data_IF_898554586274
#
_entry.id   IF_898554586274
#
_cell.length_a   1.000
_cell.length_b   1.000
_cell.length_c   1.000
_cell.angle_alpha   90.00
_cell.angle_beta   90.00
_cell.angle_gamma   90.00
#
_symmetry.space_group_name_H-M   'P 1'
#
loop_
_entity.id
_entity.type
_entity.pdbx_description
1 polymer ?
#
# COMPACT_ATOMS: atom_id res chain seq x y z
N UNK A 1 -20.66 16.41 -5.70
CA UNK A 1 -20.53 15.09 -6.09
C UNK A 1 -21.07 14.51 -7.87
N UNK A 2 -22.43 14.66 -7.79
CA UNK A 2 -22.78 14.43 -9.13
C UNK A 2 -22.41 15.05 -10.12
N UNK A 3 -21.39 16.15 -10.32
CA UNK A 3 -20.75 16.63 -11.38
C UNK A 3 -19.09 15.59 -11.33
N UNK A 4 -18.98 15.57 -10.46
CA UNK A 4 -17.59 14.75 -9.79
C UNK A 4 -17.71 13.72 -11.13
N UNK A 5 -18.65 12.77 -10.37
CA UNK A 5 -18.92 11.23 -11.14
C UNK A 5 -19.28 11.13 -12.18
N UNK A 6 -19.96 12.26 -12.70
CA UNK A 6 -20.24 12.67 -14.70
C UNK A 6 -18.93 13.08 -15.21
N UNK A 7 -17.85 13.80 -14.75
CA UNK A 7 -17.17 13.76 -15.01
C UNK A 7 -16.11 12.58 -15.48
N UNK A 8 -15.90 11.98 -14.06
CA UNK A 8 -15.22 10.52 -14.19
C UNK A 8 -15.54 9.58 -14.78
N UNK A 9 -16.95 9.43 -15.47
CA UNK A 9 -18.03 8.51 -16.77
C UNK A 9 -17.79 9.30 -17.86
N UNK A 10 -17.44 10.45 -18.33
CA UNK A 10 -17.27 10.70 -19.50
C UNK A 10 -15.88 10.28 -19.91
N UNK A 11 -15.09 9.78 -19.04
CA UNK A 11 -14.02 9.17 -20.20
C UNK A 11 -13.68 7.45 -20.00
N UNK A 12 -15.13 6.84 -19.95
CA UNK A 12 -15.49 5.54 -19.91
C UNK A 12 -15.46 5.36 -21.63
N UNK A 13 -16.12 6.25 -22.21
CA UNK A 13 -16.31 5.90 -23.85
C UNK A 13 -14.94 5.66 -24.72
N UNK A 14 -14.23 6.36 -24.05
CA UNK A 14 -12.40 6.31 -24.52
C UNK A 14 -11.79 4.99 -23.96
N UNK A 15 -11.59 5.00 -22.87
CA UNK A 15 -11.44 3.61 -22.11
C UNK A 15 -11.86 2.47 -22.49
N UNK A 16 -13.52 1.86 -23.07
CA UNK A 16 -13.95 0.67 -23.71
C UNK A 16 -13.76 0.92 -25.18
N UNK A 17 -13.30 1.85 -25.75
CA UNK A 17 -13.07 2.27 -27.13
C UNK A 17 -11.26 1.77 -27.56
N UNK A 18 -10.45 1.90 -26.30
CA UNK A 18 -8.60 1.65 -26.16
C UNK A 18 -9.14 -0.17 -26.01
N UNK A 19 -10.27 -0.94 -25.73
CA UNK A 19 -10.22 -2.31 -25.96
C UNK A 19 -10.01 -2.76 -24.15
N UNK A 20 -10.82 -1.78 -23.22
CA UNK A 20 -10.30 -2.22 -21.94
C UNK A 20 -11.61 -3.26 -21.49
N UNK A 21 -11.37 -4.00 -21.09
CA UNK A 21 -12.72 -5.16 -20.20
C UNK A 21 -13.19 -4.36 -18.78
N UNK A 22 -14.41 -4.40 -19.72
CA UNK A 22 -15.14 -3.76 -17.82
C UNK A 22 -15.54 -5.10 -16.73
N UNK A 23 -14.93 -4.80 -15.78
CA UNK A 23 -15.15 -5.93 -15.24
C UNK A 23 -15.91 -5.67 -13.70
N UNK A 24 -17.11 -6.42 -13.47
CA UNK A 24 -17.79 -6.63 -12.44
C UNK A 24 -17.29 -6.14 -10.92
N UNK A 25 -17.05 -5.39 -10.12
CA UNK A 25 -17.28 -5.59 -8.64
C UNK A 25 -18.17 -5.38 -7.38
N UNK A 26 -17.95 -6.13 -6.51
CA UNK A 26 -18.73 -7.05 -5.60
C UNK A 26 -18.75 -5.85 -4.66
N UNK A 27 -18.99 -4.80 -3.84
CA UNK A 27 -18.79 -4.26 -3.09
C UNK A 27 -20.01 -5.19 -1.69
N UNK A 28 -19.17 -5.50 -0.30
CA UNK A 28 -20.04 -6.71 0.29
C UNK A 28 -20.11 -6.49 1.50
N UNK A 29 -19.17 -5.40 1.97
CA UNK A 29 -19.31 -5.00 3.53
C UNK A 29 -20.13 -3.93 4.08
N UNK A 30 -21.09 -3.35 3.47
CA UNK A 30 -22.22 -2.32 3.45
C UNK A 30 -23.36 -2.98 4.26
N UNK A 31 -24.20 -2.22 4.24
CA UNK A 31 -25.54 -2.87 4.74
C UNK A 31 -26.34 -4.17 3.44
N UNK A 32 -26.16 -3.73 2.71
CA UNK A 32 -26.67 -4.30 1.39
C UNK A 32 -25.24 -4.28 0.28
N UNK A 33 -25.02 -5.15 -0.22
CA UNK A 33 -24.26 -5.61 -1.68
C UNK A 33 -24.39 -4.18 -2.79
N UNK A 34 -23.30 -3.73 -3.50
CA UNK A 34 -23.43 -2.49 -4.36
C UNK A 34 -22.53 -2.97 -5.07
N UNK A 35 -22.81 -3.69 -6.31
CA UNK A 35 -22.47 -3.64 -7.77
C UNK A 35 -21.68 -2.33 -8.49
N UNK A 36 -20.72 -2.30 -9.13
CA UNK A 36 -19.87 -1.52 -9.74
C UNK A 36 -18.88 -1.90 -11.07
N UNK A 37 -18.09 -1.13 -11.36
CA UNK A 37 -17.33 -1.54 -12.38
C UNK A 37 -15.85 -1.37 -12.60
N UNK A 38 -15.07 -1.82 -12.79
CA UNK A 38 -13.46 -1.43 -12.99
C UNK A 38 -13.45 -1.89 -14.31
N UNK A 39 -12.01 -1.19 -14.99
CA UNK A 39 -11.50 -1.33 -16.42
C UNK A 39 -10.26 -1.56 -16.58
N UNK A 40 -10.21 -3.28 -16.55
CA UNK A 40 -8.71 -4.34 -17.28
C UNK A 40 -8.43 -3.86 -18.36
N UNK A 41 -6.57 -3.62 -18.35
CA UNK A 41 -6.53 -3.60 -19.44
C UNK A 41 -6.51 -5.29 -20.44
N UNK A 42 -6.34 -5.07 -22.05
CA UNK A 42 -6.59 -6.49 -22.34
C UNK A 42 -5.49 -7.66 -21.91
N UNK A 43 -4.41 -6.78 -21.93
CA UNK A 43 -3.31 -7.92 -21.63
C UNK A 43 -3.28 -7.84 -19.91
N UNK A 44 -3.76 -7.30 -19.11
CA UNK A 44 -3.60 -7.63 -17.81
C UNK A 44 -4.17 -9.41 -17.82
N UNK A 45 -3.28 -10.01 -16.42
CA UNK A 45 -3.51 -11.12 -15.98
C UNK A 45 -3.39 -11.35 -14.60
N UNK A 46 -4.41 -12.02 -13.78
CA UNK A 46 -4.53 -12.01 -12.44
C UNK A 46 -3.81 -12.89 -11.95
N UNK A 47 -3.24 -12.66 -11.03
CA UNK A 47 -1.85 -13.02 -10.09
C UNK A 47 -2.66 -14.84 -9.83
N UNK A 48 -3.79 -15.09 -9.93
CA UNK A 48 -4.80 -16.71 -9.25
C UNK A 48 -4.41 -17.21 -10.91
N UNK A 49 -3.62 -16.54 -12.10
CA UNK A 49 -4.15 -17.80 -13.55
C UNK A 49 -2.96 -18.28 -12.95
N UNK A 50 -3.07 -19.70 -13.87
CA UNK A 50 -2.31 -20.89 -14.28
C UNK A 50 -1.25 -20.39 -15.08
N UNK A 51 0.30 -20.63 -14.78
CA UNK A 51 1.56 -20.15 -14.90
C UNK A 51 2.19 -18.82 -14.85
N UNK A 52 1.23 -18.30 -14.13
CA UNK A 52 1.73 -16.66 -13.73
C UNK A 52 2.77 -16.78 -13.14
N UNK A 53 3.32 -17.13 -11.88
CA UNK A 53 4.67 -17.26 -11.44
C UNK A 53 5.66 -17.55 -12.14
N UNK A 54 5.37 -18.80 -13.52
CA UNK A 54 6.04 -19.01 -14.24
C UNK A 54 6.38 -17.90 -15.03
N UNK A 55 5.27 -16.96 -15.48
CA UNK A 55 5.73 -16.01 -16.77
C UNK A 55 6.71 -14.90 -16.25
N UNK A 56 6.20 -14.20 -14.93
CA UNK A 56 6.49 -13.24 -14.19
C UNK A 56 8.17 -13.09 -13.31
N UNK A 57 8.15 -14.46 -12.89
CA UNK A 57 8.92 -14.80 -11.46
C UNK A 57 8.37 -14.26 -10.50
N UNK A 58 6.93 -13.89 -9.98
CA UNK A 58 6.38 -13.17 -9.05
C UNK A 58 5.13 -14.22 -8.63
N UNK A 59 5.07 -14.48 -7.72
CA UNK A 59 3.51 -15.02 -6.84
C UNK A 59 2.10 -13.93 -6.95
N UNK A 60 2.22 -12.78 -6.87
CA UNK A 60 1.44 -11.61 -6.55
C UNK A 60 2.07 -10.65 -7.93
N UNK A 61 0.25 -9.85 -8.47
CA UNK A 61 0.53 -8.60 -8.89
C UNK A 61 1.12 -7.66 -7.58
N UNK A 62 1.68 -6.42 -8.52
CA UNK A 62 1.98 -5.21 -8.00
C UNK A 62 0.61 -3.91 -8.09
N UNK A 63 0.06 -3.43 -7.73
CA UNK A 63 -0.48 -2.27 -7.83
C UNK A 63 -0.31 -1.31 -7.07
N UNK A 64 -0.20 -0.42 -8.38
CA UNK A 64 0.32 1.22 -7.80
C UNK A 64 -0.81 2.08 -7.82
N UNK A 65 -1.60 2.63 -6.72
CA UNK A 65 -2.45 3.76 -6.72
C UNK A 65 -1.35 5.16 -7.24
N UNK A 66 -2.24 5.45 -7.89
CA UNK A 66 -1.16 6.74 -8.27
C UNK A 66 -2.49 7.76 -8.66
N UNK A 67 -2.44 9.03 -8.18
CA UNK A 67 -2.94 10.46 -8.52
C UNK A 67 -2.58 11.19 -9.21
N UNK A 68 -2.34 12.02 -10.26
CA UNK A 68 -1.31 13.11 -10.99
C UNK A 68 -0.38 13.23 -10.77
N UNK A 69 0.30 12.16 -10.83
CA UNK A 69 1.83 11.83 -11.33
C UNK A 69 1.83 11.46 -12.11
N UNK A 70 1.37 11.11 -13.47
CA UNK A 70 1.80 10.26 -14.96
C UNK A 70 3.07 11.08 -14.79
N UNK A 71 4.05 10.72 -15.77
CA UNK A 71 5.46 10.91 -16.15
C UNK A 71 6.36 11.04 -15.13
N UNK A 72 5.84 11.15 -13.61
CA UNK A 72 6.52 11.90 -12.78
C UNK A 72 6.47 10.93 -11.46
N UNK A 73 6.18 9.42 -11.58
CA UNK A 73 6.13 8.53 -10.71
C UNK A 73 7.51 7.82 -10.88
N UNK A 74 7.81 7.54 -9.96
CA UNK A 74 9.08 6.84 -9.48
C UNK A 74 9.35 5.40 -9.25
N UNK A 75 8.22 4.88 -8.72
CA UNK A 75 8.02 3.17 -8.46
C UNK A 75 8.21 2.39 -9.73
N UNK A 76 7.43 3.05 -10.52
CA UNK A 76 7.71 2.18 -11.99
C UNK A 76 9.30 2.00 -12.38
N UNK A 77 10.10 2.92 -12.45
CA UNK A 77 11.31 3.19 -12.51
C UNK A 77 12.24 2.47 -11.55
N UNK A 78 11.73 2.42 -10.51
CA UNK A 78 12.83 1.38 -9.97
C UNK A 78 12.34 0.23 -9.97
N UNK A 79 10.77 -0.55 -10.12
CA UNK A 79 10.63 -2.13 -10.80
C UNK A 79 10.93 -2.14 -11.86
N UNK A 80 11.07 -1.29 -13.06
CA UNK A 80 11.91 -1.54 -14.54
C UNK A 80 13.21 -1.64 -14.94
N UNK A 81 14.03 -1.11 -13.41
CA UNK A 81 15.40 -1.31 -13.18
C UNK A 81 15.26 -2.71 -12.42
N UNK A 82 14.84 -3.50 -11.99
CA UNK A 82 14.50 -4.95 -11.58
C UNK A 82 14.03 -5.85 -12.43
N UNK A 83 13.72 -5.50 -13.80
CA UNK A 83 13.01 -6.49 -14.39
C UNK A 83 11.77 -6.99 -14.31
N UNK A 84 10.75 -6.17 -13.14
CA UNK A 84 9.10 -6.50 -12.81
C UNK A 84 8.39 -6.29 -13.57
N UNK A 85 7.71 -6.54 -14.12
CA UNK A 85 6.65 -6.35 -15.14
C UNK A 85 5.29 -6.86 -15.08
N UNK A 86 4.67 -7.33 -13.81
CA UNK A 86 3.61 -7.71 -13.40
C UNK A 86 3.09 -5.95 -12.37
N UNK A 87 3.21 -4.89 -12.84
CA UNK A 87 2.67 -4.00 -11.90
C UNK A 87 1.93 -3.01 -12.95
N UNK A 88 1.18 -2.73 -12.55
CA UNK A 88 -0.28 -1.49 -12.91
C UNK A 88 -0.45 -0.69 -11.61
N UNK A 89 -0.73 0.76 -12.59
CA UNK A 89 -1.01 1.90 -12.26
C UNK A 89 -2.24 1.85 -11.67
N UNK A 90 -3.20 1.89 -10.55
CA UNK A 90 -4.53 2.18 -10.57
C UNK A 90 -4.70 3.59 -10.49
N UNK A 91 -5.63 4.13 -11.23
CA UNK A 91 -6.02 5.48 -11.58
C UNK A 91 -7.61 5.78 -11.81
N UNK A 92 -7.78 6.98 -11.26
CA UNK A 92 -9.40 7.12 -11.48
C UNK A 92 -9.58 7.45 -12.96
N UNK A 93 -10.60 6.95 -13.64
CA UNK A 93 -11.25 7.28 -15.11
C UNK A 93 -10.67 8.71 -15.87
N UNK A 94 -10.82 9.82 -14.93
CA UNK A 94 -10.38 10.68 -15.86
C UNK A 94 -8.68 11.35 -15.68
N UNK A 95 -7.73 10.21 -15.17
CA UNK A 95 -6.58 10.25 -15.31
C UNK A 95 -6.42 9.34 -16.15
N UNK A 96 -6.62 8.68 -16.81
CA UNK A 96 -6.53 7.68 -17.90
C UNK A 96 -5.72 8.12 -19.25
N UNK A 97 -6.33 9.50 -19.58
CA UNK A 97 -5.72 9.79 -20.94
C UNK A 97 -4.18 9.74 -20.41
N UNK A 98 -4.19 10.38 -19.22
CA UNK A 98 -2.69 10.96 -19.19
C UNK A 98 -1.64 9.84 -18.74
N UNK A 99 -2.04 9.30 -17.78
CA UNK A 99 -1.09 7.52 -17.48
C UNK A 99 -0.93 6.56 -18.83
N UNK A 100 -2.15 6.71 -20.04
CA UNK A 100 -2.31 5.59 -20.83
C UNK A 100 -1.09 6.37 -21.95
N UNK A 101 -1.06 7.53 -22.32
CA UNK A 101 -0.08 8.44 -23.09
C UNK A 101 1.64 8.15 -22.40
N UNK A 102 1.63 7.89 -21.37
CA UNK A 102 3.04 7.85 -20.55
C UNK A 102 3.82 6.56 -20.87
N UNK A 103 2.67 5.45 -20.18
CA UNK A 103 3.07 3.98 -19.73
C UNK A 103 2.77 3.67 -20.29
N UNK A 104 1.47 3.81 -21.61
CA UNK A 104 0.71 2.64 -22.39
C UNK A 104 -0.40 2.00 -21.72
N UNK A 105 -1.45 1.11 -22.36
CA UNK A 105 -2.81 0.59 -22.02
C UNK A 105 -2.20 -0.27 -20.85
N UNK A 106 -1.06 -1.31 -21.29
CA UNK A 106 -1.19 -2.59 -20.74
C UNK A 106 -0.81 -1.99 -19.17
N UNK A 107 -0.34 -0.94 -18.59
CA UNK A 107 0.07 -0.84 -17.05
C UNK A 107 -0.89 0.02 -16.42
N UNK A 108 -2.27 0.60 -17.02
CA UNK A 108 -3.15 0.65 -16.54
C UNK A 108 -4.04 0.18 -16.26
N UNK A 109 -4.90 0.47 -15.24
CA UNK A 109 -5.95 -0.35 -14.43
C UNK A 109 -7.00 1.01 -14.08
N UNK A 110 -7.94 1.21 -14.38
CA UNK A 110 -8.68 2.28 -14.58
C UNK A 110 -9.83 1.34 -12.58
N UNK A 111 -9.93 2.25 -11.81
CA UNK A 111 -10.52 2.14 -10.83
C UNK A 111 -12.05 2.47 -10.96
N UNK A 112 -12.90 1.88 -9.71
CA UNK A 112 -14.28 2.63 -9.85
C UNK A 112 -13.97 3.29 -8.83
N UNK A 113 -14.18 5.13 -9.19
CA UNK A 113 -14.20 6.10 -8.25
C UNK A 113 -15.01 6.30 -7.14
N UNK A 114 -16.40 5.37 -7.25
CA UNK A 114 -16.94 5.29 -5.75
C UNK A 114 -16.59 4.71 -4.78
N UNK A 115 -15.72 3.66 -4.84
CA UNK A 115 -15.33 3.37 -3.47
C UNK A 115 -14.93 4.59 -2.72
N UNK A 116 -14.84 6.15 -3.19
CA UNK A 116 -14.53 7.53 -2.21
C UNK A 116 -15.94 7.78 -1.71
N UNK A 117 -17.06 7.36 -2.12
CA UNK A 117 -18.60 7.83 -1.30
C UNK A 117 -18.87 7.25 -0.41
N UNK A 118 -19.27 7.88 1.26
CA UNK A 118 -19.58 7.00 1.90
C UNK A 118 -20.64 6.04 1.99
N UNK A 119 -21.09 5.90 1.04
CA UNK A 119 -21.79 4.48 0.71
C UNK A 119 -20.64 3.58 0.77
N UNK A 120 -19.57 3.38 0.43
CA UNK A 120 -18.98 2.36 0.27
C UNK A 120 -17.35 2.81 1.57
N UNK A 121 -17.37 4.11 1.87
CA UNK A 121 -16.20 3.61 2.77
C UNK A 121 -16.68 4.62 4.34
N UNK A 122 -16.27 4.36 5.29
CA UNK A 122 -16.29 5.19 6.74
C UNK A 122 -15.33 5.66 6.48
N UNK A 123 -15.39 7.23 6.84
CA UNK A 123 -14.70 8.39 6.79
C UNK A 123 -13.67 8.60 7.86
N UNK A 124 -14.00 7.20 9.35
CA UNK A 124 -14.00 7.69 10.86
C UNK A 124 -13.85 9.32 11.11
N UNK A 125 -14.28 9.94 10.51
CA UNK A 125 -14.00 11.51 11.03
C UNK A 125 -15.80 12.10 10.87
N UNK A 126 -16.08 13.46 11.64
CA UNK A 126 -17.36 14.50 11.31
C UNK A 126 -16.88 15.48 10.30
N UNK A 127 -16.17 15.65 9.26
CA UNK A 127 -15.92 16.64 8.37
C UNK A 127 -16.23 16.29 7.18
N UNK A 128 -17.55 16.42 6.80
CA UNK A 128 -18.51 17.08 5.70
C UNK A 128 -17.54 17.84 4.37
N UNK A 129 -17.03 16.62 3.18
CA UNK A 129 -16.38 17.08 2.24
C UNK A 129 -16.97 16.09 0.98
N UNK A 130 -16.77 16.60 -0.34
CA UNK A 130 -17.11 16.09 -1.44
C UNK A 130 -15.83 14.83 -1.75
N UNK A 131 -16.00 14.27 -2.20
CA UNK A 131 -15.86 12.63 -2.55
C UNK A 131 -14.46 12.89 -3.11
N UNK A 132 -13.83 13.73 -3.50
CA UNK A 132 -12.60 13.37 -4.19
C UNK A 132 -11.70 14.31 -3.40
N UNK A 133 -12.13 14.67 -2.12
CA UNK A 133 -11.07 14.78 -1.05
C UNK A 133 -11.00 13.83 -0.24
N UNK A 134 -11.64 12.83 -0.45
CA UNK A 134 -11.89 11.25 0.57
C UNK A 134 -10.64 10.50 0.34
N UNK A 135 -9.40 11.03 1.15
CA UNK A 135 -8.32 10.56 1.18
C UNK A 135 -8.05 9.16 0.56
N UNK A 136 -6.78 8.41 0.76
CA UNK A 136 -6.41 7.32 0.26
C UNK A 136 -7.59 5.64 0.69
N UNK A 137 -7.89 5.90 1.73
CA UNK A 137 -8.72 4.43 2.17
C UNK A 137 -9.68 4.23 0.42
N UNK A 138 -10.34 4.65 0.33
CA UNK A 138 -11.35 4.59 -1.16
C UNK A 138 -10.40 3.92 -2.52
N UNK A 139 -9.61 4.45 -2.54
CA UNK A 139 -8.29 3.95 -3.25
C UNK A 139 -7.84 2.65 -2.89
N UNK A 140 -7.34 2.24 -1.79
CA UNK A 140 -7.25 1.37 -1.46
C UNK A 140 -8.26 0.15 -1.41
N UNK A 141 -9.37 0.43 -0.94
CA UNK A 141 -10.38 -0.54 -0.69
C UNK A 141 -10.92 -0.59 -2.10
N UNK A 142 -10.99 -0.11 -3.67
CA UNK A 142 -10.81 0.07 -4.98
C UNK A 142 -9.87 -1.54 -5.10
N UNK A 143 -8.92 -1.80 -4.39
CA UNK A 143 -7.62 -2.62 -5.16
C UNK A 143 -8.22 -3.61 -4.47
N UNK A 144 -8.51 -3.62 -3.28
CA UNK A 144 -8.68 -4.88 -2.45
C UNK A 144 -9.98 -5.25 -2.94
N UNK A 145 -11.14 -4.72 -3.70
CA UNK A 145 -12.00 -5.23 -4.12
C UNK A 145 -12.17 -5.74 -5.59
N UNK A 146 -10.96 -5.26 -6.42
CA UNK A 146 -10.78 -5.55 -7.93
C UNK A 146 -10.09 -7.22 -7.59
N UNK A 147 -9.11 -6.93 -6.64
CA UNK A 147 -8.32 -8.43 -6.01
C UNK A 147 -9.33 -9.23 -5.71
N UNK A 148 -9.95 -9.28 -4.54
CA UNK A 148 -11.18 -10.23 -4.39
C UNK A 148 -11.76 -10.58 -5.31
N UNK A 149 -12.56 -9.89 -6.55
CA UNK A 149 -13.49 -10.24 -7.48
C UNK A 149 -12.45 -10.88 -8.30
N UNK A 150 -10.88 -10.44 -8.99
CA UNK A 150 -10.42 -11.57 -9.65
C UNK A 150 -10.11 -12.89 -9.35
N UNK A 151 -10.64 -12.75 -7.32
CA UNK A 151 -10.25 -14.45 -7.33
C UNK A 151 -8.53 -14.68 -6.67
N UNK A 152 -7.87 -13.31 -6.59
CA UNK A 152 -6.24 -13.69 -6.22
C UNK A 152 -6.55 -13.65 -4.55
N UNK A 153 -5.31 -14.19 -4.34
CA UNK A 153 -4.98 -14.80 -2.73
C UNK A 153 -4.68 -13.37 -2.45
N UNK A 154 -3.67 -12.52 -2.78
CA UNK A 154 -3.12 -11.62 -2.30
C UNK A 154 -2.57 -10.72 -3.61
N UNK A 155 -1.86 -10.06 -2.77
CA UNK A 155 -1.53 -8.45 -3.92
C UNK A 155 -0.25 -7.71 -3.46
N UNK A 156 0.74 -7.11 -4.05
CA UNK A 156 1.41 -5.95 -3.55
C UNK A 156 0.64 -4.56 -3.45
N UNK A 157 0.47 -3.67 -2.55
CA UNK A 157 0.33 -2.19 -2.68
C UNK A 157 2.16 -1.64 -2.61
N UNK A 158 2.18 -0.53 -3.80
CA UNK A 158 3.14 0.14 -3.75
C UNK A 158 2.53 1.78 -4.35
N UNK A 159 3.11 2.68 -2.79
CA UNK A 159 2.86 4.07 -3.21
C UNK A 159 3.92 4.22 -4.94
N UNK A 160 3.33 5.18 -5.45
CA UNK A 160 3.84 5.90 -6.45
C UNK A 160 4.92 6.69 -6.53
N UNK A 161 5.82 7.02 -5.26
CA UNK A 161 7.08 7.91 -5.09
C UNK A 161 7.90 6.96 -4.04
N UNK A 162 8.19 5.78 -4.76
CA UNK A 162 9.33 4.86 -4.19
C UNK A 162 9.93 4.93 -4.96
N UNK A 163 11.33 5.64 -4.82
CA UNK A 163 12.37 6.09 -5.60
C UNK A 163 13.88 5.14 -5.77
N UNK A 164 13.97 4.09 -4.28
CA UNK A 164 15.13 3.25 -4.99
C UNK A 164 14.70 2.21 -3.93
N UNK A 165 15.37 1.33 -3.44
CA UNK A 165 15.58 0.78 -2.19
C UNK A 165 17.46 0.59 -1.51
N UNK A 166 17.47 0.05 -0.16
CA UNK A 166 18.51 0.78 0.29
C UNK A 166 18.71 0.14 1.98
N UNK A 167 20.06 -0.05 2.27
CA UNK A 167 19.98 -0.59 3.62
C UNK A 167 20.95 0.51 4.45
N UNK A 168 21.31 0.23 5.62
CA UNK A 168 21.76 1.29 6.95
C UNK A 168 23.04 0.37 6.81
N UNK A 169 24.33 1.20 7.00
CA UNK A 169 25.51 0.27 7.63
C UNK A 169 26.20 0.89 8.50
N UNK A 170 26.64 0.26 9.62
CA UNK A 170 27.18 1.49 10.85
C UNK A 170 28.85 1.65 10.47
N UNK A 171 29.12 2.46 10.82
CA UNK A 171 30.33 3.30 10.52
C UNK A 171 31.33 2.71 11.42
N UNK A 172 32.65 1.79 11.37
CA UNK A 172 33.61 0.90 11.75
C UNK A 172 33.66 -0.15 11.66
N UNK A 173 33.86 -0.81 12.58
CA UNK A 173 33.32 -2.13 13.19
C UNK A 173 32.36 -2.83 13.77
N UNK A 174 31.68 -4.20 13.19
CA UNK A 174 30.29 -4.44 13.68
C UNK A 174 29.32 -3.83 14.29
N UNK A 175 28.06 -4.52 15.07
CA UNK A 175 27.24 -3.95 15.50
C UNK A 175 27.06 -3.74 16.83
N UNK A 176 26.79 -2.84 17.17
CA UNK A 176 26.80 -2.24 19.24
C UNK A 176 25.40 -3.02 19.62
N UNK A 177 25.45 -3.73 20.25
CA UNK A 177 24.31 -3.85 21.36
C UNK A 177 23.41 -2.89 21.80
N UNK A 178 22.09 -2.56 21.26
CA UNK A 178 21.30 -1.61 22.58
C UNK A 178 21.91 0.25 21.97
N UNK A 179 22.78 0.03 21.12
CA UNK A 179 23.11 1.64 20.51
C UNK A 179 22.11 1.94 20.04
N UNK A 180 21.45 3.57 20.72
CA UNK A 180 20.08 4.36 20.34
C UNK A 180 20.94 5.09 18.86
N UNK A 181 19.78 4.58 17.47
CA UNK A 181 20.38 5.23 16.58
C UNK A 181 20.54 6.45 16.64
N UNK A 182 21.85 7.34 15.89
CA UNK A 182 22.27 8.50 15.78
C UNK A 182 23.02 8.39 14.31
N UNK A 183 22.31 9.42 13.59
CA UNK A 183 22.42 9.13 12.27
C UNK A 183 24.01 9.33 11.61
N UNK A 184 24.69 10.14 12.54
CA UNK A 184 25.74 10.21 12.03
C UNK A 184 26.91 9.27 12.42
N UNK A 185 26.60 8.34 12.76
CA UNK A 185 27.45 6.53 13.10
C UNK A 185 27.24 5.77 12.03
N UNK A 186 26.09 6.28 10.87
CA UNK A 186 25.55 5.31 9.64
C UNK A 186 26.12 6.07 8.91
N UNK A 187 26.52 5.04 7.60
CA UNK A 187 26.31 5.16 6.29
C UNK A 187 24.68 4.74 5.86
N UNK A 188 24.44 5.51 5.06
CA UNK A 188 23.40 5.84 4.29
C UNK A 188 23.99 4.80 2.98
N UNK A 189 23.32 3.60 2.31
CA UNK A 189 23.56 2.97 1.60
C UNK A 189 22.45 2.62 0.45
N UNK A 190 21.70 4.22 0.33
CA UNK A 190 20.60 4.70 -0.63
C UNK A 190 20.16 3.69 -1.71
N UNK A 191 21.00 2.92 -2.23
CA UNK A 191 21.03 3.07 -3.67
C UNK A 191 21.28 0.97 -4.31
N UNK A 192 20.47 0.36 -3.74
CA UNK A 192 20.39 -1.21 -3.75
C UNK A 192 19.80 -0.98 -5.35
N UNK A 193 20.69 -1.95 -6.26
CA UNK A 193 19.94 -1.88 -7.66
C UNK A 193 20.88 -2.74 -7.89
N UNK A 194 20.70 -4.23 -9.36
CA UNK A 194 21.16 -5.32 -9.76
C UNK A 194 22.72 -4.54 -9.84
N UNK A 195 23.07 -3.58 -9.91
CA UNK A 195 24.65 -3.58 -10.35
C UNK A 195 25.67 -3.60 -9.73
N UNK A 196 24.82 -3.49 -8.13
CA UNK A 196 25.72 -3.88 -7.02
C UNK A 196 25.17 -5.49 -6.71
N UNK A 197 24.64 -6.32 -7.37
CA UNK A 197 24.49 -7.78 -7.23
C UNK A 197 23.46 -8.03 -6.22
N UNK A 198 21.92 -7.16 -6.12
CA UNK A 198 21.03 -7.15 -5.33
C UNK A 198 19.69 -6.84 -6.19
N UNK A 199 18.89 -8.68 -5.96
CA UNK A 199 18.29 -9.28 -6.77
C UNK A 199 16.76 -8.62 -5.59
N UNK A 200 16.05 -7.81 -6.47
CA UNK A 200 15.11 -7.70 -5.60
C UNK A 200 14.01 -8.13 -5.79
N UNK A 201 13.66 -9.17 -6.78
CA UNK A 201 12.66 -10.12 -7.23
C UNK A 201 12.97 -10.96 -6.14
N UNK A 202 13.88 -11.77 -6.37
CA UNK A 202 13.92 -12.81 -5.37
C UNK A 202 13.76 -12.58 -4.03
N UNK A 203 14.07 -11.17 -3.41
CA UNK A 203 13.62 -10.65 -2.14
C UNK A 203 11.86 -10.66 -2.21
N UNK A 204 11.42 -10.25 -3.08
CA UNK A 204 10.15 -10.14 -3.18
C UNK A 204 9.32 -11.35 -2.93
N UNK A 205 9.79 -12.38 -3.64
CA UNK A 205 9.73 -13.57 -4.09
C UNK A 205 9.44 -14.33 -2.29
N UNK A 206 10.93 -13.98 -1.67
CA UNK A 206 11.23 -14.53 -0.33
C UNK A 206 9.91 -13.88 0.79
N UNK A 207 9.84 -12.69 0.39
CA UNK A 207 8.75 -11.83 1.04
C UNK A 207 7.08 -12.50 1.16
N UNK A 208 6.84 -12.99 -0.05
CA UNK A 208 5.29 -13.80 -0.39
C UNK A 208 5.55 -15.19 0.17
N UNK A 209 6.86 -16.04 -0.27
CA UNK A 209 6.67 -17.66 0.54
C UNK A 209 6.65 -17.00 1.98
N UNK A 210 7.27 -15.97 2.98
CA UNK A 210 7.19 -15.91 3.82
C UNK A 210 5.54 -15.66 3.94
N UNK A 211 5.37 -14.91 4.05
CA UNK A 211 4.00 -14.32 4.19
C UNK A 211 2.63 -15.43 3.75
N UNK A 212 2.56 -16.33 3.06
CA UNK A 212 2.24 -17.89 2.73
C UNK A 212 1.92 -18.34 3.60
N UNK A 213 3.01 -18.71 4.66
CA UNK A 213 3.43 -19.49 5.51
C UNK A 213 2.46 -18.65 6.89
N UNK A 214 1.95 -17.51 6.54
CA UNK A 214 1.85 -16.95 7.98
C UNK A 214 -0.30 -17.13 7.97
N UNK A 215 -0.26 -17.77 9.31
CA UNK A 215 -2.01 -18.21 8.85
C UNK A 215 -2.81 -17.02 9.43
N UNK A 216 -2.39 -16.12 10.41
CA UNK A 216 -3.06 -14.98 11.08
C UNK A 216 -1.92 -14.10 10.50
N UNK A 217 -2.03 -13.63 9.28
CA UNK A 217 -1.93 -12.83 8.59
C UNK A 217 -2.70 -11.17 8.25
N UNK A 218 -1.85 -10.26 8.31
CA UNK A 218 -2.55 -9.21 8.19
C UNK A 218 -1.59 -8.63 6.60
N UNK A 219 -1.44 -7.42 7.09
CA UNK A 219 0.15 -6.83 6.49
C UNK A 219 1.64 -7.56 6.35
N UNK A 220 2.08 -7.21 5.69
CA UNK A 220 3.21 -7.47 5.63
C UNK A 220 4.09 -6.33 4.57
N UNK A 221 4.40 -5.64 5.40
CA UNK A 221 5.36 -4.12 4.63
C UNK A 221 7.05 -4.38 4.69
N UNK A 222 7.82 -3.89 4.29
CA UNK A 222 9.02 -3.15 4.30
C UNK A 222 8.98 -1.62 5.02
N UNK A 223 10.16 -1.55 5.65
CA UNK A 223 10.25 -0.26 6.60
C UNK A 223 10.93 0.92 5.89
N UNK A 224 10.32 2.03 5.29
CA UNK A 224 10.92 3.36 5.25
C UNK A 224 12.09 3.49 5.66
N UNK A 225 13.23 3.79 4.45
CA UNK A 225 14.69 4.13 4.97
C UNK A 225 14.50 5.31 5.80
N UNK A 226 15.20 4.78 6.42
CA UNK A 226 15.64 5.79 7.59
C UNK A 226 15.14 6.09 9.06
N UNK A 227 13.70 4.83 8.97
CA UNK A 227 12.56 5.03 9.94
C UNK A 227 13.73 3.84 12.00
N UNK A 228 14.30 2.89 11.13
CA UNK A 228 15.03 2.26 12.09
C UNK A 228 16.20 1.49 11.77
N UNK A 229 16.56 1.34 13.27
CA UNK A 229 18.14 0.73 12.91
C UNK A 229 18.10 -0.74 12.54
N UNK A 230 18.84 -1.16 11.84
CA UNK A 230 18.50 -2.77 10.57
C UNK A 230 19.69 -3.24 10.75
N UNK A 231 19.34 -4.73 11.37
CA UNK A 231 19.54 -5.71 11.34
C UNK A 231 19.86 -6.11 10.09
N UNK A 232 20.67 -7.44 9.96
CA UNK A 232 20.65 -7.96 7.89
C UNK A 232 19.37 -8.15 7.72
N UNK A 233 18.38 -9.02 8.96
CA UNK A 233 17.14 -9.60 8.55
C UNK A 233 16.51 -9.01 10.04
N UNK A 234 15.20 -7.97 10.26
CA UNK A 234 14.68 -8.42 11.34
C UNK A 234 13.03 -8.39 10.88
N UNK A 235 12.51 -8.98 11.81
CA UNK A 235 10.69 -8.85 11.49
C UNK A 235 10.08 -8.13 12.63
N UNK A 236 9.67 -7.27 12.50
CA UNK A 236 8.82 -6.66 13.80
C UNK A 236 7.44 -6.58 13.83
N UNK A 237 6.74 -7.63 14.64
CA UNK A 237 5.29 -7.59 14.38
C UNK A 237 4.29 -7.06 15.38
N UNK A 238 3.10 -7.06 15.14
CA UNK A 238 2.04 -6.41 15.73
C UNK A 238 1.91 -4.84 15.62
N UNK A 239 2.55 -3.97 14.31
CA UNK A 239 2.80 -2.47 14.32
C UNK A 239 2.50 -2.07 12.90
N UNK A 240 2.39 -1.21 12.76
CA UNK A 240 2.03 -0.30 11.57
C UNK A 240 2.47 -1.15 10.08
N UNK A 241 1.74 -1.37 8.55
CA UNK A 241 2.16 -1.03 7.52
C UNK A 241 2.21 0.41 6.88
N UNK A 242 3.15 0.83 6.05
CA UNK A 242 2.68 1.88 5.15
C UNK A 242 3.27 1.74 3.66
N UNK A 243 2.74 2.34 2.48
CA UNK A 243 3.09 2.41 1.54
C UNK A 243 3.84 1.62 0.55
N UNK A 244 3.89 0.31 1.34
CA UNK A 244 4.69 -0.79 0.20
C UNK A 244 4.29 -2.26 1.26
N UNK A 245 3.17 -2.85 0.90
CA UNK A 245 2.76 -3.76 1.82
C UNK A 245 2.33 -4.73 0.76
N UNK A 246 2.14 -6.21 1.29
CA UNK A 246 1.85 -7.48 1.06
C UNK A 246 0.05 -7.27 2.07
N UNK A 247 -0.83 -7.53 0.84
CA UNK A 247 -2.12 -7.70 1.90
C UNK A 247 -2.89 -8.89 0.96
N UNK A 248 -3.41 -9.28 2.14
CA UNK A 248 -4.16 -11.39 2.01
C UNK A 248 -5.71 -10.41 1.91
N UNK A 249 -6.02 -11.24 0.23
CA UNK A 249 -7.84 -10.86 0.23
C UNK A 249 -8.50 -11.41 1.53
N UNK A 250 -8.08 -12.72 2.10
CA UNK A 250 -8.93 -13.16 3.06
C UNK A 250 -9.38 -12.61 4.34
N UNK A 251 -8.57 -12.25 4.74
CA UNK A 251 -8.24 -11.51 6.39
C UNK A 251 -8.40 -10.08 6.30
N UNK A 252 -8.37 -9.59 5.10
CA UNK A 252 -8.28 -8.28 4.65
C UNK A 252 -9.03 -7.04 4.98
N UNK A 253 -9.62 -6.37 6.10
CA UNK A 253 -10.86 -5.49 6.38
C UNK A 253 -10.53 -4.34 5.45
N UNK A 254 -11.46 -3.33 5.26
CA UNK A 254 -11.20 -2.35 4.27
C UNK A 254 -10.51 -1.35 5.12
N UNK A 255 -9.83 -0.58 4.89
CA UNK A 255 -9.66 0.84 5.07
C UNK A 255 -10.22 2.12 5.63
N UNK A 256 -10.25 2.39 6.37
CA UNK A 256 -10.97 3.33 7.30
C UNK A 256 -10.49 4.32 7.16
N UNK A 257 -10.82 5.43 7.18
CA UNK A 257 -10.77 7.03 7.54
C UNK A 257 -10.09 7.97 5.85
N UNK A 258 -10.71 9.24 6.39
CA UNK A 258 -10.27 9.64 5.47
C UNK A 258 -8.44 10.28 5.47
N UNK A 259 -8.16 10.13 6.29
CA UNK A 259 -6.05 9.78 6.25
C UNK A 259 -6.10 9.17 7.83
N UNK A 260 -4.82 8.76 7.80
CA UNK A 260 -4.36 7.80 8.12
C UNK A 260 -4.78 6.39 8.21
N UNK A 261 -5.44 6.39 6.81
CA UNK A 261 -6.19 4.56 6.64
C UNK A 261 -4.96 3.69 6.94
N UNK A 262 -3.98 3.66 6.58
CA UNK A 262 -3.00 2.94 7.06
C UNK A 262 -2.36 2.12 8.37
N UNK A 263 -2.68 3.03 9.40
CA UNK A 263 -2.74 2.91 10.77
C UNK A 263 -3.21 3.09 11.32
N UNK A 264 -5.32 3.16 11.07
CA UNK A 264 -6.22 2.78 11.23
C UNK A 264 -6.51 1.61 11.44
N UNK A 265 -6.28 1.20 9.73
CA UNK A 265 -6.64 -0.41 9.40
C UNK A 265 -5.28 -1.24 10.09
N UNK A 266 -4.58 -0.86 10.05
CA UNK A 266 -3.39 -1.66 11.24
C UNK A 266 -3.63 -2.17 12.39
N UNK A 267 -4.07 -0.76 12.96
CA UNK A 267 -5.04 -1.20 14.65
C UNK A 267 -5.92 -1.84 14.55
N UNK A 268 -6.97 -2.04 14.18
CA UNK A 268 -8.00 -2.83 13.47
C UNK A 268 -7.72 -4.17 12.94
N UNK A 269 -6.77 -4.55 12.13
CA UNK A 269 -6.40 -5.40 11.84
C UNK A 269 -5.90 -6.19 13.39
N UNK A 270 -5.34 -5.55 13.99
CA UNK A 270 -4.90 -6.48 15.21
C UNK A 270 -5.93 -6.86 15.97
N UNK A 271 -7.05 -6.06 16.40
CA UNK A 271 -7.88 -6.29 17.45
C UNK A 271 -8.45 -7.11 17.06
N UNK A 272 -8.69 -7.85 15.93
CA UNK A 272 -9.14 -9.06 15.29
C UNK A 272 -8.43 -10.21 15.37
N UNK A 273 -7.03 -10.27 15.76
CA UNK A 273 -5.96 -11.24 16.19
C UNK A 273 -5.66 -11.63 15.02
N UNK A 274 -5.32 -10.37 13.60
CA UNK A 274 -4.24 -10.79 12.92
C UNK A 274 -3.00 -10.30 13.09
N UNK A 275 -2.22 -10.58 12.64
CA UNK A 275 -0.38 -10.21 13.04
C UNK A 275 0.33 -9.07 11.68
N UNK A 276 0.02 -8.07 11.85
CA UNK A 276 0.65 -7.14 10.91
C UNK A 276 2.67 -7.49 11.09
N UNK A 277 3.14 -7.33 9.83
CA UNK A 277 4.40 -7.87 10.18
C UNK A 277 5.30 -6.79 9.17
N UNK A 278 6.48 -6.23 9.69
CA UNK A 278 7.33 -5.32 9.18
C UNK A 278 8.93 -5.56 9.07
N UNK A 279 8.94 -5.82 7.98
CA UNK A 279 10.46 -5.98 7.62
C UNK A 279 11.41 -4.87 7.60
N UNK A 280 12.00 -5.18 8.94
CA UNK A 280 13.26 -3.47 9.20
C UNK A 280 14.63 -4.16 8.66
N UNK A 281 14.78 -5.06 7.54
CA UNK A 281 15.95 -5.09 6.93
C UNK A 281 16.23 -4.80 5.38
N UNK A 282 16.51 -5.76 4.62
CA UNK A 282 16.64 -6.07 3.12
C UNK A 282 15.11 -6.18 2.20
N UNK A 283 15.10 -5.12 1.77
CA UNK A 283 15.55 -3.95 1.63
C UNK A 283 14.52 -3.05 1.98
N UNK A 284 14.56 -2.12 2.60
CA UNK A 284 14.53 -0.65 3.05
C UNK A 284 13.89 0.06 1.84
N UNK A 285 12.66 0.90 1.80
CA UNK A 285 12.25 1.61 0.71
C UNK A 285 12.72 3.26 0.76
N UNK A 286 13.59 3.78 -0.27
CA UNK A 286 13.72 5.16 -0.02
C UNK A 286 11.89 5.71 -1.08
N UNK A 287 11.79 6.96 -0.28
CA UNK A 287 10.29 7.14 -1.09
C UNK A 287 10.51 8.91 -0.82
N UNK A 288 10.36 9.60 -1.78
CA UNK A 288 9.97 10.74 -1.71
C UNK A 288 9.30 11.80 -0.64
N UNK A 289 9.99 12.81 -0.20
CA UNK A 289 9.05 13.60 0.89
C UNK A 289 8.03 13.87 0.75
N UNK A 290 6.99 13.62 1.92
CA UNK A 290 5.58 14.37 1.36
C UNK A 290 5.71 15.46 1.09
N UNK A 291 4.68 16.25 -0.04
CA UNK A 291 4.53 17.45 -0.61
C UNK A 291 5.54 17.90 -1.12
N UNK A 292 6.72 17.28 -2.15
CA UNK A 292 7.63 17.41 -2.65
C UNK A 292 7.05 17.10 -3.74
N UNK A 293 6.41 16.50 -4.32
CA UNK A 293 5.56 15.59 -5.62
C UNK A 293 4.32 16.58 -5.05
N UNK A 294 3.81 16.67 -6.56
CA UNK A 294 2.50 17.13 -6.70
C UNK A 294 1.81 15.97 -7.32
N UNK A 295 0.75 16.41 -6.72
CA UNK A 295 -0.59 15.08 -6.39
C UNK A 295 -0.15 13.91 -5.41
N UNK A 296 -0.57 12.73 -5.85
CA UNK A 296 -1.08 11.93 -4.47
C UNK A 296 -2.06 12.57 -3.40
N UNK A 297 -1.90 12.56 -2.04
CA UNK A 297 -2.33 12.63 -0.91
C UNK A 297 -1.86 14.01 -0.48
N UNK A 298 -0.75 14.82 -1.86
CA UNK A 298 -0.83 16.65 -1.04
C UNK A 298 -1.88 17.36 -0.94
N UNK A 299 -3.17 16.76 -2.24
CA UNK A 299 -4.07 17.92 -2.51
C UNK A 299 -5.05 18.02 -1.20
N UNK A 300 -5.36 16.74 -1.02
CA UNK A 300 -6.02 16.68 0.66
C UNK A 300 -5.15 17.66 1.89
N UNK A 301 -3.53 17.02 1.92
CA UNK A 301 -3.20 17.89 3.03
C UNK A 301 -3.02 19.48 3.10
N UNK A 302 -3.08 19.95 1.43
CA UNK A 302 -3.02 21.70 1.51
C UNK A 302 -4.28 22.19 1.70
N UNK A 303 -5.97 21.23 1.46
CA UNK A 303 -6.90 21.17 2.10
C UNK A 303 -7.07 21.24 3.25
N UNK A 304 -7.16 20.99 4.15
CA UNK A 304 -7.32 20.32 5.24
C UNK A 304 -6.27 20.86 6.50
N UNK A 305 -5.05 20.83 5.99
CA UNK A 305 -3.72 20.28 7.05
C UNK A 305 -3.51 19.17 7.63
N UNK A 306 -2.38 19.74 8.59
CA UNK A 306 -2.00 18.30 9.38
C UNK A 306 -2.71 17.81 10.28
N UNK A 307 -3.57 19.23 11.02
CA UNK A 307 -4.92 18.65 12.47
C UNK A 307 -5.67 17.60 12.22
N UNK A 308 -5.90 17.91 11.08
CA UNK A 308 -7.51 16.95 10.77
C UNK A 308 -6.91 15.55 10.24
N UNK A 309 -5.55 15.19 9.68
CA UNK A 309 -5.16 14.57 9.81
C UNK A 309 -4.47 13.36 11.10
N UNK A 310 -4.87 14.09 12.33
CA UNK A 310 -4.09 13.74 13.40
C UNK A 310 -5.75 13.66 14.42
N UNK A 311 -7.00 14.21 14.22
CA UNK A 311 -7.98 14.16 14.69
C UNK A 311 -8.85 13.10 14.35
N UNK A 312 -8.56 12.84 12.87
CA UNK A 312 -9.48 11.63 12.13
C UNK A 312 -8.65 9.80 12.92
N UNK A 313 -7.39 10.05 12.78
CA UNK A 313 -6.21 8.97 13.95
C UNK A 313 -7.22 8.68 15.58
N UNK A 314 -7.18 9.84 16.09
CA UNK A 314 -7.97 9.74 17.30
C UNK A 314 -9.10 9.51 17.56
N UNK A 315 -10.04 10.22 16.73
CA UNK A 315 -11.08 9.83 16.46
C UNK A 315 -11.63 8.11 16.22
N UNK A 316 -11.00 7.84 15.35
CA UNK A 316 -10.83 6.34 14.85
C UNK A 316 -10.14 5.20 16.15
N UNK A 317 -8.93 5.51 16.69
CA UNK A 317 -8.85 5.23 17.95
C UNK A 317 -7.99 6.14 18.89
N UNK A 318 -9.10 5.96 19.98
CA UNK A 318 -8.81 7.06 21.11
C UNK A 318 -8.29 6.39 22.35
N UNK A 319 -7.92 5.04 22.12
CA UNK A 319 -7.34 4.26 23.42
C UNK A 319 -5.88 4.10 23.04
N UNK A 320 -5.03 4.49 21.75
CA UNK A 320 -3.66 4.00 21.12
C UNK A 320 -3.25 5.00 20.79
N UNK A 321 -3.76 6.27 20.28
CA UNK A 321 -3.48 7.72 19.35
C UNK A 321 -3.74 8.82 20.59
N UNK A 322 -2.59 9.67 20.12
CA UNK A 322 -3.17 11.43 20.22
C UNK A 322 -2.34 12.10 19.64
N UNK A 323 -2.70 13.68 19.85
CA UNK A 323 -2.39 14.51 19.21
C UNK A 323 -1.12 14.53 19.84
N UNK A 324 0.12 14.96 19.22
CA UNK A 324 1.10 15.45 19.54
C UNK A 324 2.17 16.38 19.02
N UNK A 325 3.41 16.99 19.17
CA UNK A 325 4.00 18.38 18.14
C UNK A 325 5.37 17.17 18.04
N UNK A 326 5.72 16.12 16.84
CA UNK A 326 6.65 16.06 16.50
C UNK A 326 7.58 16.47 15.94
N UNK A 327 8.81 16.99 15.53
CA UNK A 327 9.23 17.12 14.48
C UNK A 327 8.90 18.92 14.20
N UNK A 328 8.54 19.26 15.63
CA UNK A 328 8.16 21.18 15.41
C UNK A 328 6.67 21.11 14.67
N UNK A 329 5.99 20.10 14.45
CA UNK A 329 4.94 20.35 13.65
C UNK A 329 3.55 19.47 14.49
N UNK A 330 2.29 19.92 14.45
CA UNK A 330 1.09 19.21 15.37
C UNK A 330 1.16 17.55 13.98
N UNK A 331 1.39 16.52 14.96
CA UNK A 331 1.89 15.35 14.58
C UNK A 331 0.11 14.83 15.12
N UNK A 332 0.75 13.64 14.80
CA UNK A 332 0.05 12.18 15.87
C UNK A 332 1.32 11.18 16.69
N UNK A 333 0.93 11.04 17.68
CA UNK A 333 1.96 9.64 18.70
C UNK A 333 0.68 8.70 18.40
N UNK A 334 0.86 7.17 18.01
CA UNK A 334 0.40 6.04 18.60
C UNK A 334 1.04 4.65 18.93
N UNK A 335 0.64 4.26 19.77
CA UNK A 335 0.79 3.18 20.56
C UNK A 335 0.73 1.89 20.10
N UNK A 336 1.82 0.91 19.99
CA UNK A 336 1.36 -0.44 19.42
C UNK A 336 1.57 -0.93 20.34
N UNK A 337 2.21 -1.36 22.13
CA UNK A 337 2.88 -2.02 22.67
C UNK A 337 1.91 -2.96 23.24
N UNK A 338 0.70 -2.79 23.16
CA UNK A 338 -0.23 -4.20 23.17
C UNK A 338 -0.59 -4.99 22.24
N UNK A 339 -0.11 -4.45 21.22
CA UNK A 339 0.26 -5.67 19.51
C UNK A 339 1.28 -6.22 19.50
N UNK A 340 2.23 -5.39 19.64
CA UNK A 340 3.52 -6.10 19.28
C UNK A 340 3.72 -7.32 20.16
N UNK A 341 3.28 -7.44 21.00
CA UNK A 341 3.63 -8.82 21.94
C UNK A 341 2.65 -10.26 21.06
N UNK A 342 1.63 -10.01 19.96
CA UNK A 342 1.01 -10.68 19.24
C UNK A 342 1.95 -12.51 18.51
N UNK A 343 1.41 -12.90 18.58
CA UNK A 343 2.23 -14.29 18.29
C UNK A 343 2.13 -14.30 16.67
N UNK A 344 3.06 -14.21 15.97
CA UNK A 344 2.68 -14.54 14.27
C UNK A 344 2.47 -16.51 14.56
N UNK A 345 1.88 -17.15 14.08
CA UNK A 345 1.20 -18.28 13.76
C UNK A 345 1.51 -19.12 12.32
N UNK A 346 2.48 -19.61 12.54
CA UNK A 346 3.68 -19.92 11.19
C UNK A 346 2.28 -21.55 10.47
N UNK A 347 2.64 -22.11 9.75
CA UNK A 347 2.20 -23.21 8.79
C UNK A 347 1.74 -24.62 9.74
N UNK A 348 0.66 -25.20 9.43
CA UNK A 348 0.28 -26.46 10.59
C UNK A 348 1.82 -27.63 10.01
N UNK A 349 2.53 -28.05 11.37
CA UNK A 349 3.06 -29.15 11.20
C UNK A 349 2.31 -30.44 10.33
N UNK A 350 2.80 -31.01 9.66
CA UNK A 350 2.05 -31.98 8.37
C UNK A 350 1.66 -33.10 9.41
N UNK A 351 2.50 -33.14 10.98
CA UNK A 351 2.76 -34.31 11.48
C UNK A 351 2.34 -33.88 13.43
N UNK A 352 1.45 -33.15 13.90
CA UNK A 352 1.33 -32.95 15.41
C UNK A 352 -0.20 -33.04 15.30
N UNK A 353 -0.41 -34.72 15.09
CA UNK A 353 -1.37 -35.07 15.91
C UNK A 353 -1.93 -34.32 17.18
N UNK A 354 -2.91 -34.17 17.50
CA UNK A 354 -3.66 -32.98 18.34
C UNK A 354 -3.64 -34.21 19.68
#
# INVERSE_FOLDING_TARGET
>A
NEEYYAHEESFIPQILKDGYIEFPILYDNGPEPIWSSCYLPPSFIPSCTPGFEEKFGLRYNIYIPSYKRAGIALTNKMLDRFGIENYYFCVDPSQYPAYKEEYGIDKVIVRDPSFKSESKLDLTNSVISPDFLHGASGVFNSLLYISKCLGEDAYFTMDDDIMGLGIKARKGNGVVPGEKYDKDNYYRCSNLTPEVGYDFKENLNDMMILFDKMRNKSFMSCEKYGLVFALPVSIKLGTRSYSFYLTDNRNQRDHLGQQNNDIITSLEMSKYGFVNAIVEGIPQYNSADTQVLQGGATDVYNKFGTLDKAKVLVQAQPNYSKISVVYSRVHHFVDFNQYNKQRLLGAVKPNQKI
#
